data_IF_767521109506
#
_entry.id   IF_767521109506
#
_cell.length_a   1.000
_cell.length_b   1.000
_cell.length_c   1.000
_cell.angle_alpha   90.00
_cell.angle_beta   90.00
_cell.angle_gamma   90.00
#
_symmetry.space_group_name_H-M   'P 1'
#
loop_
_entity.id
_entity.type
_entity.pdbx_description
1 polymer ?
#
# COMPACT_ATOMS: atom_id res chain seq x y z
N UNK A 1 38.09 57.31 -16.37
CA UNK A 1 38.91 55.83 -15.77
C UNK A 1 38.41 55.38 -14.57
N UNK A 2 38.01 54.17 -14.65
CA UNK A 2 38.11 53.17 -13.50
C UNK A 2 37.28 52.14 -13.58
N UNK A 3 37.95 50.91 -14.08
CA UNK A 3 37.42 49.59 -14.33
C UNK A 3 36.76 48.94 -13.20
N UNK A 4 35.70 48.93 -13.11
CA UNK A 4 34.99 47.60 -12.01
C UNK A 4 35.50 46.37 -12.09
N UNK A 5 35.76 45.29 -11.31
CA UNK A 5 36.28 43.82 -10.63
C UNK A 5 35.20 42.92 -11.20
N UNK A 6 35.55 42.17 -12.15
CA UNK A 6 34.98 41.09 -12.94
C UNK A 6 35.33 39.89 -11.77
N UNK A 7 33.82 39.56 -11.41
CA UNK A 7 33.57 38.09 -10.32
C UNK A 7 34.35 36.78 -11.56
N UNK A 8 35.02 36.51 -10.53
CA UNK A 8 35.41 35.28 -11.77
C UNK A 8 34.30 33.94 -10.74
N UNK A 9 33.82 33.33 -11.61
CA UNK A 9 33.13 32.03 -11.58
C UNK A 9 34.17 30.93 -12.20
N UNK A 10 34.67 29.88 -11.58
CA UNK A 10 35.23 28.64 -11.44
C UNK A 10 34.68 27.92 -12.79
N UNK A 11 34.57 27.85 -14.14
CA UNK A 11 33.90 26.85 -14.78
C UNK A 11 34.87 25.49 -14.75
N UNK A 12 34.77 24.18 -14.33
CA UNK A 12 35.07 23.54 -14.35
C UNK A 12 34.39 22.98 -15.67
N UNK A 13 35.41 23.43 -17.19
CA UNK A 13 35.64 22.40 -18.47
C UNK A 13 36.37 21.80 -17.82
N UNK A 14 35.88 20.04 -18.35
CA UNK A 14 36.48 19.02 -19.01
C UNK A 14 36.78 19.16 -20.26
N UNK A 15 37.12 18.64 -21.07
CA UNK A 15 37.35 18.40 -22.31
C UNK A 15 38.11 16.70 -22.09
N UNK A 16 36.38 16.47 -22.45
CA UNK A 16 36.54 15.02 -22.74
C UNK A 16 35.08 14.14 -22.91
N UNK A 17 34.70 13.65 -23.92
CA UNK A 17 33.85 13.92 -24.56
C UNK A 17 32.35 12.37 -24.31
N UNK A 18 32.79 11.81 -22.69
CA UNK A 18 32.21 11.19 -22.44
C UNK A 18 30.95 11.78 -21.62
N UNK A 19 29.73 11.57 -21.69
CA UNK A 19 28.68 11.86 -20.98
C UNK A 19 28.92 11.45 -19.75
N UNK A 20 29.22 12.07 -18.54
CA UNK A 20 29.57 11.82 -17.40
C UNK A 20 27.98 12.08 -17.00
N UNK A 21 27.18 10.73 -16.70
CA UNK A 21 25.85 10.59 -16.55
C UNK A 21 26.07 11.26 -14.39
N UNK A 22 26.23 13.05 -14.40
CA UNK A 22 26.13 13.26 -13.42
C UNK A 22 25.07 12.67 -12.43
N UNK A 23 25.42 12.01 -11.39
CA UNK A 23 24.80 10.82 -10.66
C UNK A 23 23.59 11.58 -9.75
N UNK A 24 22.30 12.30 -10.56
CA UNK A 24 21.77 13.28 -9.88
C UNK A 24 21.23 12.94 -8.89
N UNK A 25 21.54 13.23 -7.83
CA UNK A 25 20.57 12.87 -6.25
C UNK A 25 19.78 13.98 -7.05
N UNK A 26 18.26 12.64 -6.40
CA UNK A 26 16.86 13.27 -6.43
C UNK A 26 16.45 14.16 -5.34
N UNK A 27 16.50 15.50 -6.47
CA UNK A 27 15.94 16.79 -5.76
C UNK A 27 14.59 16.93 -5.27
N UNK A 28 14.09 17.15 -4.21
CA UNK A 28 12.54 17.04 -4.36
C UNK A 28 12.13 17.52 -5.16
N UNK A 29 10.99 16.59 -5.20
CA UNK A 29 10.14 17.40 -6.91
C UNK A 29 10.62 16.69 -8.07
N UNK A 30 11.68 15.93 -8.14
CA UNK A 30 12.62 15.14 -8.97
C UNK A 30 11.37 13.96 -9.23
N UNK A 31 10.65 14.21 -11.08
CA UNK A 31 9.67 13.11 -11.22
C UNK A 31 10.08 11.75 -11.50
N UNK A 32 9.23 10.68 -12.17
CA UNK A 32 9.91 9.76 -12.71
C UNK A 32 10.67 9.79 -14.35
N UNK A 33 11.98 9.81 -14.15
CA UNK A 33 12.14 9.52 -15.38
C UNK A 33 11.59 8.50 -16.35
N UNK A 34 11.78 8.69 -17.80
CA UNK A 34 11.14 7.49 -18.47
C UNK A 34 12.08 6.30 -18.35
N UNK A 35 13.89 5.90 -18.09
CA UNK A 35 14.62 4.95 -17.92
C UNK A 35 14.16 4.36 -16.15
N UNK A 36 13.12 5.22 -15.58
CA UNK A 36 13.01 5.34 -13.62
C UNK A 36 11.37 4.03 -14.56
N UNK A 37 10.21 4.79 -15.04
CA UNK A 37 9.66 4.27 -15.06
C UNK A 37 9.54 2.99 -15.69
N UNK A 38 10.47 2.41 -16.58
CA UNK A 38 10.82 1.37 -17.73
C UNK A 38 10.91 0.28 -16.74
N UNK A 39 11.87 0.58 -15.49
CA UNK A 39 12.54 -0.29 -14.81
C UNK A 39 11.42 -0.53 -13.55
N UNK A 40 10.62 0.58 -13.14
CA UNK A 40 9.55 0.78 -12.01
C UNK A 40 8.64 -0.83 -12.72
N UNK A 41 8.12 -0.97 -14.19
CA UNK A 41 7.39 -1.71 -14.90
C UNK A 41 8.00 -2.63 -14.94
N UNK A 42 9.00 -3.36 -14.72
CA UNK A 42 10.25 -4.85 -15.31
C UNK A 42 9.90 -5.35 -13.37
N UNK A 43 10.07 -4.51 -12.66
CA UNK A 43 10.53 -4.74 -11.29
C UNK A 43 9.64 -4.97 -10.99
N UNK A 44 7.99 -4.36 -11.16
CA UNK A 44 6.50 -4.96 -10.82
C UNK A 44 5.87 -6.04 -11.43
N UNK A 45 6.56 -5.97 -12.33
CA UNK A 45 6.24 -7.68 -13.23
C UNK A 45 6.50 -9.01 -12.73
N UNK A 46 8.22 -8.43 -12.25
CA UNK A 46 8.90 -9.72 -11.87
C UNK A 46 8.45 -10.17 -9.88
N UNK A 47 8.07 -9.16 -9.40
CA UNK A 47 8.11 -8.82 -7.82
C UNK A 47 6.77 -9.11 -7.20
N UNK A 48 5.70 -8.24 -7.69
CA UNK A 48 4.43 -8.18 -7.90
C UNK A 48 3.54 -8.95 -6.69
N UNK A 49 3.87 -10.28 -6.39
CA UNK A 49 3.82 -11.10 -5.37
C UNK A 49 3.92 -10.83 -3.99
N UNK A 50 5.66 -10.79 -3.92
CA UNK A 50 6.10 -10.71 -2.77
C UNK A 50 5.78 -9.15 -2.05
N UNK A 51 4.96 -8.18 -2.70
CA UNK A 51 4.90 -6.76 -2.08
C UNK A 51 5.57 -5.64 -2.50
N UNK A 52 5.39 -4.49 -1.89
CA UNK A 52 5.63 -3.53 -2.59
C UNK A 52 6.80 -2.98 -2.12
N UNK A 53 6.91 -3.36 -0.95
CA UNK A 53 8.15 -3.06 0.01
C UNK A 53 9.34 -3.73 -1.20
N UNK A 54 9.63 -5.09 -1.19
CA UNK A 54 10.22 -5.59 -2.39
C UNK A 54 10.58 -4.90 -3.38
N UNK A 55 9.41 -4.70 -3.97
CA UNK A 55 9.43 -3.60 -5.18
C UNK A 55 10.61 -2.35 -5.32
N UNK A 56 9.72 -1.81 -3.96
CA UNK A 56 10.77 -0.75 -3.42
C UNK A 56 12.24 -0.61 -3.38
N UNK A 57 12.68 -1.87 -2.41
CA UNK A 57 13.99 -2.04 -2.38
C UNK A 57 15.01 -2.44 -3.61
N UNK A 58 14.46 -3.57 -4.80
CA UNK A 58 14.73 -3.80 -5.89
C UNK A 58 14.89 -2.54 -6.68
N UNK A 59 13.88 -1.67 -6.92
CA UNK A 59 13.76 -0.36 -7.47
C UNK A 59 14.75 0.30 -6.95
N UNK A 60 14.44 0.60 -5.38
CA UNK A 60 15.94 1.59 -5.30
C UNK A 60 17.60 0.87 -5.42
N UNK A 61 18.02 0.00 -5.59
CA UNK A 61 19.02 -1.16 -6.22
C UNK A 61 19.47 -0.88 -7.41
N UNK A 62 18.30 -0.74 -8.06
CA UNK A 62 18.47 0.12 -9.78
C UNK A 62 19.11 1.19 -9.82
N UNK A 63 18.56 2.00 -9.15
CA UNK A 63 18.41 3.84 -9.02
C UNK A 63 18.86 3.98 -7.94
N UNK A 64 20.05 3.79 -7.53
CA UNK A 64 20.29 4.63 -6.46
C UNK A 64 20.22 6.22 -6.29
N UNK A 65 20.25 6.75 -7.27
CA UNK A 65 20.25 8.17 -6.98
C UNK A 65 18.70 8.67 -6.74
N UNK A 66 18.16 7.64 -6.63
CA UNK A 66 16.23 7.91 -6.72
C UNK A 66 15.68 7.52 -5.61
N UNK A 67 16.14 7.50 -4.72
CA UNK A 67 15.28 7.30 -3.33
C UNK A 67 13.83 7.22 -3.09
N UNK A 68 12.97 6.09 -3.80
CA UNK A 68 11.81 5.86 -3.94
C UNK A 68 11.46 5.08 -2.76
N UNK A 69 9.95 5.50 -2.46
CA UNK A 69 8.85 4.60 -1.48
C UNK A 69 7.99 3.46 -1.99
N UNK A 70 7.51 2.27 -1.42
CA UNK A 70 6.46 1.52 -1.93
C UNK A 70 5.29 1.99 -1.56
N UNK A 71 4.74 3.20 -1.37
CA UNK A 71 3.95 4.32 -1.80
C UNK A 71 3.84 5.03 -3.37
N UNK A 72 5.02 5.63 -3.46
CA UNK A 72 5.26 6.74 -4.52
C UNK A 72 5.49 5.88 -5.87
N UNK A 73 6.26 4.92 -6.07
CA UNK A 73 5.86 4.08 -6.51
C UNK A 73 4.63 2.59 -7.07
N UNK A 74 4.00 2.90 -5.99
CA UNK A 74 2.31 2.69 -6.09
C UNK A 74 1.85 3.00 -6.77
N UNK A 75 1.55 4.36 -6.80
CA UNK A 75 1.16 5.59 -6.98
C UNK A 75 1.21 5.81 -8.32
N UNK A 76 2.50 5.81 -8.71
CA UNK A 76 3.08 5.99 -10.02
C UNK A 76 2.69 4.81 -11.11
N UNK A 77 2.58 3.65 -10.93
CA UNK A 77 2.19 2.55 -11.61
C UNK A 77 0.72 2.87 -11.41
N UNK A 78 -0.38 2.71 -10.62
CA UNK A 78 -1.62 3.54 -10.48
C UNK A 78 -2.15 4.48 -11.70
N UNK A 79 -0.96 5.37 -11.86
CA UNK A 79 -1.30 6.40 -12.87
C UNK A 79 -0.74 5.88 -13.77
N UNK A 80 -0.04 5.28 -13.88
CA UNK A 80 -0.02 4.67 -15.68
C UNK A 80 -1.09 4.20 -15.88
N UNK A 81 -1.35 3.00 -15.80
CA UNK A 81 -2.28 1.74 -16.00
C UNK A 81 -3.66 2.60 -16.03
N UNK A 82 -4.13 3.18 -15.51
CA UNK A 82 -5.86 4.57 -15.39
C UNK A 82 -4.94 5.04 -16.51
N UNK A 83 -4.05 5.88 -17.23
CA UNK A 83 -4.14 6.74 -17.90
C UNK A 83 -4.60 6.28 -19.36
N UNK A 84 -5.42 7.39 -20.17
CA UNK A 84 -5.90 7.20 -21.44
C UNK A 84 -4.85 7.30 -22.24
N UNK A 85 -4.69 6.65 -23.05
CA UNK A 85 -3.79 7.04 -24.18
C UNK A 85 -4.61 7.30 -25.78
N UNK A 86 -4.53 8.55 -25.84
CA UNK A 86 -4.98 9.54 -27.01
C UNK A 86 -4.05 9.99 -28.01
N UNK A 87 -4.78 9.95 -29.04
CA UNK A 87 -3.22 10.56 -29.64
C UNK A 87 -2.65 11.69 -29.63
N UNK A 88 -2.45 12.32 -28.84
CA UNK A 88 -1.82 13.62 -28.68
C UNK A 88 -0.50 13.08 -27.72
N UNK A 89 -0.60 11.87 -26.82
CA UNK A 89 -0.11 11.57 -25.89
C UNK A 89 1.24 10.93 -26.38
N UNK A 90 2.46 11.41 -25.82
CA UNK A 90 3.87 11.44 -26.58
C UNK A 90 4.11 9.53 -26.23
N UNK A 91 4.65 9.25 -27.23
CA UNK A 91 4.79 7.96 -27.67
C UNK A 91 5.46 7.14 -26.57
N UNK A 92 6.59 7.48 -26.07
CA UNK A 92 7.17 7.12 -24.75
C UNK A 92 6.38 6.63 -23.34
N UNK A 93 5.50 7.99 -23.27
CA UNK A 93 4.23 7.61 -22.10
C UNK A 93 2.80 6.92 -22.50
N UNK A 94 2.71 6.36 -23.93
CA UNK A 94 1.77 5.74 -24.71
C UNK A 94 1.79 4.05 -24.27
N UNK A 95 3.52 4.02 -24.59
CA UNK A 95 3.96 2.62 -24.44
C UNK A 95 4.26 2.47 -22.65
N UNK A 96 4.63 3.01 -22.45
CA UNK A 96 4.64 2.27 -20.93
C UNK A 96 3.52 2.54 -20.06
N UNK A 97 2.45 2.85 -20.72
CA UNK A 97 1.16 2.56 -20.18
C UNK A 97 0.45 1.55 -20.52
N UNK A 98 0.74 1.19 -21.93
CA UNK A 98 0.49 -0.08 -22.39
C UNK A 98 1.16 -1.48 -21.67
N UNK A 99 2.03 -1.22 -21.73
CA UNK A 99 3.14 -2.31 -20.64
C UNK A 99 2.52 -2.35 -19.07
N UNK A 100 1.93 -1.05 -18.16
CA UNK A 100 0.95 -0.75 -17.28
C UNK A 100 0.01 -1.36 -16.97
N UNK A 101 -0.70 -1.29 -18.45
CA UNK A 101 -1.82 -2.05 -18.18
C UNK A 101 -1.99 -3.69 -18.40
N UNK A 102 -0.83 -4.10 -19.21
CA UNK A 102 -0.25 -5.49 -19.37
C UNK A 102 0.10 -6.36 -18.23
N UNK A 103 1.02 -5.65 -17.03
CA UNK A 103 1.34 -5.98 -15.85
C UNK A 103 -0.11 -5.96 -15.03
N UNK A 104 -1.06 -4.73 -15.16
CA UNK A 104 -2.11 -5.06 -14.45
C UNK A 104 -3.03 -6.27 -14.39
N UNK A 105 -2.99 -6.18 -15.73
CA UNK A 105 -4.10 -7.56 -15.93
C UNK A 105 -2.99 -8.77 -16.16
N UNK A 106 -2.06 -9.14 -15.97
CA UNK A 106 -1.55 -10.52 -15.85
C UNK A 106 -1.58 -10.39 -13.84
N UNK A 107 -1.52 -9.13 -13.26
CA UNK A 107 -1.69 -9.07 -11.69
C UNK A 107 -2.98 -9.67 -11.33
N UNK A 108 -4.07 -9.45 -12.04
CA UNK A 108 -5.41 -9.40 -12.19
C UNK A 108 -5.49 -11.23 -12.86
N UNK A 109 -5.40 -11.31 -13.54
CA UNK A 109 -5.43 -13.34 -14.32
C UNK A 109 -4.77 -14.22 -13.31
N UNK A 110 -3.61 -13.85 -12.63
CA UNK A 110 -3.17 -14.69 -11.91
C UNK A 110 -4.08 -14.87 -10.34
N UNK A 111 -4.30 -13.30 -9.96
CA UNK A 111 -5.28 -14.03 -9.10
C UNK A 111 -6.75 -14.62 -9.35
N UNK A 112 -7.04 -15.04 -10.73
CA UNK A 112 -8.22 -15.55 -10.97
C UNK A 112 -7.79 -17.38 -11.44
N UNK A 113 -6.10 -17.49 -11.80
CA UNK A 113 -5.54 -18.61 -12.65
C UNK A 113 -4.72 -19.74 -11.97
N UNK A 114 -5.52 -19.40 -10.55
CA UNK A 114 -5.60 -21.25 -9.44
C UNK A 114 -6.66 -22.04 -10.16
N UNK A 115 -7.70 -21.70 -10.82
CA UNK A 115 -8.95 -22.16 -11.30
C UNK A 115 -8.78 -22.47 -12.81
N UNK A 116 -7.73 -21.97 -13.48
CA UNK A 116 -7.69 -22.04 -15.12
C UNK A 116 -6.36 -22.71 -15.50
N UNK A 117 -5.98 -24.05 -15.63
CA UNK A 117 -5.62 -25.10 -15.85
C UNK A 117 -6.24 -25.03 -17.33
N UNK A 118 -5.31 -25.17 -18.67
CA UNK A 118 -5.28 -24.78 -20.12
C UNK A 118 -6.31 -23.70 -21.05
N UNK A 119 -5.43 -22.97 -21.94
CA UNK A 119 -6.05 -22.58 -22.82
C UNK A 119 -4.67 -21.69 -23.98
N UNK A 120 -3.84 -22.16 -24.62
CA UNK A 120 -3.28 -21.88 -25.86
C UNK A 120 -4.51 -22.00 -26.99
N UNK A 121 -4.24 -20.33 -27.14
CA UNK A 121 -4.07 -19.75 -28.80
C UNK A 121 -3.72 -18.39 -28.52
N UNK A 122 -2.77 -17.93 -29.43
CA UNK A 122 -2.49 -17.96 -30.93
C UNK A 122 -3.59 -17.16 -31.44
N UNK A 123 -3.37 -15.85 -32.03
CA UNK A 123 -4.24 -15.07 -32.96
C UNK A 123 -5.04 -15.09 -33.57
N UNK A 124 -6.09 -13.97 -33.46
CA UNK A 124 -6.76 -13.75 -34.30
C UNK A 124 -6.83 -11.92 -34.26
N UNK A 125 -6.12 -11.24 -35.17
CA UNK A 125 -6.42 -9.90 -35.90
C UNK A 125 -8.25 -10.08 -35.96
N UNK A 126 -9.36 -9.13 -35.80
CA UNK A 126 -10.30 -8.54 -36.38
C UNK A 126 -10.43 -6.99 -35.84
N UNK A 127 -10.56 -6.26 -36.92
CA UNK A 127 -11.06 -4.87 -36.33
C UNK A 127 -12.77 -4.80 -35.93
N UNK A 128 -13.57 -4.00 -35.31
CA UNK A 128 -15.00 -3.52 -35.71
C UNK A 128 -14.69 -2.24 -34.78
N UNK A 129 -14.95 -1.24 -35.65
CA UNK A 129 -15.76 -0.10 -34.84
C UNK A 129 -16.93 -0.39 -34.38
N UNK A 130 -17.31 0.25 -33.05
CA UNK A 130 -18.60 0.35 -32.48
C UNK A 130 -18.93 0.97 -31.70
N UNK A 131 -18.88 2.21 -31.87
CA UNK A 131 -19.44 3.02 -30.36
C UNK A 131 -20.87 2.73 -29.64
N UNK A 132 -20.85 2.37 -28.50
CA UNK A 132 -22.11 2.93 -27.47
C UNK A 132 -21.43 3.00 -25.94
N UNK A 133 -21.68 4.22 -25.80
CA UNK A 133 -21.50 4.73 -24.21
C UNK A 133 -22.05 4.45 -23.13
N UNK A 134 -21.64 4.64 -22.16
CA UNK A 134 -22.06 4.53 -21.23
C UNK A 134 -21.60 5.63 -19.70
N UNK A 135 -22.14 6.83 -19.95
CA UNK A 135 -21.10 7.91 -18.94
C UNK A 135 -21.84 7.64 -17.60
N UNK A 136 -20.51 7.51 -16.84
CA UNK A 136 -20.75 7.13 -15.08
C UNK A 136 -20.00 8.05 -14.75
N UNK A 137 -20.46 9.82 -14.14
CA UNK A 137 -19.73 10.85 -13.37
C UNK A 137 -19.32 10.38 -12.12
N UNK A 138 -18.01 10.36 -12.05
CA UNK A 138 -17.14 10.13 -10.84
C UNK A 138 -16.63 11.58 -10.31
N UNK A 139 -17.46 12.08 -9.41
CA UNK A 139 -17.35 13.14 -8.04
C UNK A 139 -15.72 13.31 -7.94
N UNK A 140 -15.18 14.46 -8.00
CA UNK A 140 -14.23 14.90 -7.80
C UNK A 140 -13.82 14.43 -5.63
N UNK A 141 -12.76 14.19 -5.70
CA UNK A 141 -12.30 14.38 -3.81
C UNK A 141 -10.57 14.34 -4.43
N UNK A 142 -10.22 15.63 -4.61
CA UNK A 142 -8.95 15.64 -4.43
C UNK A 142 -8.91 15.97 -2.95
N UNK A 143 -7.62 15.40 -2.36
CA UNK A 143 -7.27 15.79 -0.98
C UNK A 143 -5.66 15.29 -0.51
N UNK A 144 -4.91 15.55 -1.06
CA UNK A 144 -3.82 17.22 -0.61
C UNK A 144 -3.82 16.97 1.34
N UNK A 145 -2.17 16.67 1.35
CA UNK A 145 -1.70 16.79 2.51
C UNK A 145 -1.40 15.35 3.41
N UNK A 146 0.09 15.08 3.83
CA UNK A 146 1.17 16.28 4.13
C UNK A 146 1.25 15.26 5.63
N UNK A 147 2.68 14.92 6.01
CA UNK A 147 3.22 14.95 7.22
C UNK A 147 3.19 13.93 8.19
N UNK A 148 3.86 13.22 8.22
CA UNK A 148 4.48 12.62 9.77
C UNK A 148 5.31 11.53 10.31
N UNK A 149 6.41 11.87 9.53
CA UNK A 149 7.43 10.51 10.16
C UNK A 149 8.07 10.64 11.50
N UNK A 150 7.70 10.27 12.90
CA UNK A 150 8.27 10.28 13.71
C UNK A 150 8.95 8.86 13.87
N UNK A 151 10.60 9.33 14.44
CA UNK A 151 11.49 8.55 14.69
C UNK A 151 11.09 7.70 15.90
N UNK A 152 11.80 6.50 15.43
CA UNK A 152 12.40 6.02 16.85
C UNK A 152 13.50 4.93 16.35
N UNK A 153 14.02 5.10 17.04
CA UNK A 153 15.54 4.55 17.14
C UNK A 153 15.39 3.74 18.07
N UNK A 154 15.61 2.40 18.17
CA UNK A 154 17.25 1.44 18.92
C UNK A 154 17.18 0.30 19.02
N UNK A 155 18.37 0.02 18.65
CA UNK A 155 19.36 -1.55 19.54
C UNK A 155 19.16 -2.67 18.46
N UNK A 156 20.14 -3.14 17.73
CA UNK A 156 21.12 -3.89 17.64
C UNK A 156 21.49 -4.80 18.59
N UNK A 157 21.55 -6.61 18.37
CA UNK A 157 22.86 -7.24 18.43
C UNK A 157 22.70 -8.50 17.46
N UNK A 158 23.16 -8.87 16.66
CA UNK A 158 23.62 -10.32 16.49
C UNK A 158 24.70 -10.73 17.18
N UNK A 159 24.96 -12.01 17.84
CA UNK A 159 24.76 -13.66 16.68
C UNK A 159 24.63 -14.68 17.37
N UNK A 160 23.84 -15.64 17.02
CA UNK A 160 24.87 -16.88 16.10
C UNK A 160 24.26 -18.55 16.26
N UNK A 161 24.99 -19.07 15.49
CA UNK A 161 25.08 -20.63 15.40
C UNK A 161 23.90 -21.14 14.48
N UNK A 162 24.38 -21.38 13.30
CA UNK A 162 24.46 -22.98 12.21
C UNK A 162 23.60 -24.53 13.43
N UNK A 163 22.54 -24.71 12.26
CA UNK A 163 22.58 -26.01 13.11
C UNK A 163 21.46 -26.55 11.38
N UNK A 164 22.42 -27.24 10.78
CA UNK A 164 21.80 -28.38 9.69
C UNK A 164 21.37 -29.49 10.38
N UNK A 165 20.07 -29.68 10.13
CA UNK A 165 19.84 -30.90 9.89
C UNK A 165 18.09 -31.05 9.51
N UNK A 166 17.96 -31.89 8.54
CA UNK A 166 17.02 -32.93 7.96
C UNK A 166 15.11 -32.36 8.30
N UNK A 167 15.08 -31.72 7.53
CA UNK A 167 13.30 -31.06 7.27
C UNK A 167 12.91 -32.46 6.35
N UNK A 168 13.63 -33.41 5.74
CA UNK A 168 13.52 -34.54 4.51
C UNK A 168 12.66 -35.51 4.82
N UNK A 169 12.83 -36.02 6.64
CA UNK A 169 12.21 -37.39 6.82
C UNK A 169 10.57 -37.29 6.93
N UNK A 170 10.15 -36.25 7.37
CA UNK A 170 9.51 -36.20 7.80
C UNK A 170 7.52 -36.07 7.06
N UNK A 171 7.99 -36.36 5.69
CA UNK A 171 7.33 -36.40 4.47
C UNK A 171 7.17 -38.18 4.07
N UNK A 172 7.92 -38.80 4.71
CA UNK A 172 7.94 -40.12 3.96
C UNK A 172 7.23 -40.93 5.04
N UNK A 173 6.75 -40.70 6.37
CA UNK A 173 6.08 -41.65 7.46
C UNK A 173 4.40 -41.58 7.03
N UNK A 174 3.91 -40.56 6.66
CA UNK A 174 2.76 -40.25 5.90
C UNK A 174 1.93 -41.04 4.90
N UNK A 175 2.75 -41.75 4.12
CA UNK A 175 2.46 -42.60 2.74
C UNK A 175 2.28 -43.62 2.92
N UNK A 176 2.06 -44.39 3.66
CA UNK A 176 2.32 -46.44 3.81
C UNK A 176 0.98 -46.29 5.09
N UNK A 177 0.18 -45.67 5.41
CA UNK A 177 -1.12 -46.38 5.62
C UNK A 177 -2.33 -45.64 4.99
N UNK A 178 -2.52 -46.38 3.76
CA UNK A 178 -3.97 -46.42 3.36
C UNK A 178 -4.12 -47.82 3.29
N UNK A 179 -4.53 -48.76 3.49
CA UNK A 179 -4.93 -49.47 3.33
C UNK A 179 -6.61 -49.91 3.08
N UNK A 180 -7.75 -50.16 1.92
CA UNK A 180 -8.78 -49.74 1.91
C UNK A 180 -9.54 -51.13 2.52
N UNK A 181 -9.78 -50.99 3.86
CA UNK A 181 -11.15 -52.04 4.39
C UNK A 181 -12.52 -51.29 4.01
N UNK A 182 -13.13 -52.01 3.55
CA UNK A 182 -14.66 -51.90 2.71
C UNK A 182 -15.30 -52.32 3.79
N UNK A 183 -15.98 -51.96 5.07
CA UNK A 183 -16.61 -52.03 5.69
C UNK A 183 -17.90 -51.17 6.32
N UNK A 184 -18.84 -50.98 5.67
CA UNK A 184 -19.90 -49.99 5.51
C UNK A 184 -20.75 -50.18 7.15
N UNK A 185 -19.94 -49.13 7.87
CA UNK A 185 -20.56 -48.85 9.30
C UNK A 185 -21.64 -47.00 9.47
N UNK A 186 -23.08 -47.23 8.74
CA UNK A 186 -23.80 -46.06 8.57
C UNK A 186 -24.19 -45.51 9.87
N UNK A 187 -22.95 -45.07 10.85
CA UNK A 187 -22.66 -44.23 12.38
C UNK A 187 -22.03 -42.96 12.34
N UNK A 188 -21.24 -42.70 11.41
CA UNK A 188 -20.10 -41.82 11.27
C UNK A 188 -20.82 -40.28 10.83
N UNK A 189 -21.90 -39.95 10.44
CA UNK A 189 -22.38 -38.60 9.79
C UNK A 189 -23.15 -38.37 11.08
N UNK A 190 -23.73 -38.81 11.87
CA UNK A 190 -24.04 -37.94 13.02
C UNK A 190 -23.17 -37.28 13.88
N UNK A 191 -22.01 -38.29 14.26
CA UNK A 191 -21.09 -37.20 15.05
C UNK A 191 -20.63 -35.83 14.93
N UNK A 192 -20.09 -35.92 13.44
CA UNK A 192 -20.02 -34.68 12.34
C UNK A 192 -21.10 -33.47 12.85
N UNK A 193 -22.28 -33.66 12.45
CA UNK A 193 -23.53 -32.85 12.88
C UNK A 193 -23.23 -32.31 14.17
N UNK A 194 -23.57 -33.03 15.05
CA UNK A 194 -23.45 -32.99 16.38
C UNK A 194 -22.56 -32.32 17.17
N UNK A 195 -21.26 -32.27 16.34
CA UNK A 195 -20.10 -31.13 16.75
C UNK A 195 -20.15 -29.86 16.10
N UNK A 196 -21.41 -29.12 15.00
CA UNK A 196 -21.51 -28.31 14.76
C UNK A 196 -22.63 -27.20 15.46
N UNK A 197 -23.15 -27.82 16.94
CA UNK A 197 -23.66 -26.81 18.14
C UNK A 197 -22.61 -26.27 18.94
N UNK A 198 -21.61 -25.54 18.55
CA UNK A 198 -20.22 -25.55 19.13
C UNK A 198 -20.43 -24.52 20.34
N UNK A 199 -21.56 -24.21 21.13
CA UNK A 199 -21.75 -24.08 22.64
C UNK A 199 -21.59 -24.64 23.43
N UNK A 200 -21.26 -26.04 22.88
CA UNK A 200 -21.41 -27.32 23.89
C UNK A 200 -19.90 -28.19 24.03
N UNK A 201 -19.31 -27.26 23.14
CA UNK A 201 -17.40 -27.49 22.85
C UNK A 201 -16.85 -27.18 23.90
N UNK A 202 -17.11 -26.16 24.51
CA UNK A 202 -16.66 -24.83 25.52
C UNK A 202 -16.80 -25.76 27.04
N UNK A 203 -17.90 -26.46 27.31
CA UNK A 203 -17.91 -26.85 28.68
C UNK A 203 -17.22 -28.83 28.12
N UNK A 204 -17.51 -29.31 27.08
CA UNK A 204 -16.27 -30.30 26.83
C UNK A 204 -14.91 -30.43 26.99
N UNK A 205 -14.50 -29.66 26.85
CA UNK A 205 -13.51 -29.05 26.83
C UNK A 205 -12.58 -29.12 28.09
N UNK A 206 -13.59 -28.03 28.78
CA UNK A 206 -13.26 -28.25 30.69
C UNK A 206 -13.29 -29.37 31.40
N UNK A 207 -14.35 -30.37 30.97
CA UNK A 207 -15.09 -31.82 31.63
C UNK A 207 -13.49 -32.57 31.04
N UNK A 208 -13.15 -32.51 29.65
CA UNK A 208 -11.53 -32.84 29.68
C UNK A 208 -10.96 -33.17 30.27
N UNK A 209 -10.52 -31.04 30.71
CA UNK A 209 -9.24 -30.68 31.40
C UNK A 209 -9.50 -31.10 32.88
N UNK A 210 -10.23 -31.52 33.72
CA UNK A 210 -10.60 -31.74 35.11
C UNK A 210 -10.26 -33.62 34.49
N UNK A 211 -10.84 -34.33 33.68
CA UNK A 211 -10.50 -35.22 33.58
C UNK A 211 -9.27 -35.67 33.33
N UNK A 212 -8.43 -35.11 32.69
CA UNK A 212 -6.98 -35.09 32.68
C UNK A 212 -5.93 -35.17 33.81
N UNK A 213 -6.79 -33.77 34.60
CA UNK A 213 -6.04 -33.56 36.08
C UNK A 213 -6.39 -34.93 36.67
N UNK A 214 -7.65 -35.66 36.63
CA UNK A 214 -7.62 -36.56 37.79
C UNK A 214 -7.75 -38.15 37.25
N UNK A 215 -6.10 -38.14 36.24
CA UNK A 215 -5.55 -39.11 36.04
C UNK A 215 -6.61 -40.14 34.95
N UNK A 216 -7.89 -40.13 34.80
CA UNK A 216 -8.58 -41.15 34.45
C UNK A 216 -8.26 -41.24 33.11
N UNK A 217 -8.25 -42.75 32.61
CA UNK A 217 -7.80 -42.99 31.12
C UNK A 217 -8.44 -42.68 30.27
N UNK A 218 -8.18 -41.53 29.35
CA UNK A 218 -8.80 -40.93 28.44
C UNK A 218 -8.59 -41.83 27.34
N UNK A 219 -9.53 -42.29 26.15
CA UNK A 219 -9.73 -42.87 25.21
C UNK A 219 -8.47 -41.73 23.90
N UNK A 220 -8.04 -42.56 23.63
CA UNK A 220 -7.36 -41.95 22.12
C UNK A 220 -8.38 -41.22 21.24
N UNK A 221 -9.14 -41.66 20.90
CA UNK A 221 -10.43 -40.72 20.23
C UNK A 221 -10.70 -39.76 20.96
N UNK A 222 -10.94 -39.10 22.13
CA UNK A 222 -11.57 -38.23 22.96
C UNK A 222 -10.54 -37.60 22.86
N UNK A 223 -9.36 -37.61 23.05
CA UNK A 223 -7.95 -36.74 22.76
C UNK A 223 -7.96 -36.41 21.63
N UNK A 224 -7.81 -37.09 20.43
CA UNK A 224 -8.40 -36.73 19.15
C UNK A 224 -9.20 -35.36 18.77
N UNK A 225 -10.13 -35.74 19.47
CA UNK A 225 -11.83 -34.67 19.05
C UNK A 225 -11.56 -33.78 20.10
N UNK A 226 -10.54 -33.71 21.40
CA UNK A 226 -10.11 -32.85 22.24
C UNK A 226 -8.90 -31.24 21.50
N UNK A 227 -8.45 -31.50 20.48
CA UNK A 227 -6.95 -31.36 19.40
C UNK A 227 -7.66 -31.00 18.25
N UNK A 228 -8.78 -31.55 18.23
CA UNK A 228 -9.39 -31.02 17.11
C UNK A 228 -10.46 -29.32 17.46
N UNK A 229 -10.95 -29.42 18.99
CA UNK A 229 -11.70 -28.62 19.21
C UNK A 229 -10.62 -26.99 19.46
N UNK A 230 -9.91 -28.17 20.26
CA UNK A 230 -8.57 -26.39 20.33
C UNK A 230 -8.22 -25.68 19.54
N UNK A 231 -7.68 -26.46 17.94
CA UNK A 231 -7.48 -25.77 16.88
C UNK A 231 -8.18 -25.16 16.79
N UNK A 232 -9.43 -25.79 16.29
CA UNK A 232 -10.65 -25.19 15.88
C UNK A 232 -11.20 -24.15 16.49
N UNK A 233 -10.93 -23.68 17.63
CA UNK A 233 -11.17 -22.08 18.84
C UNK A 233 -10.00 -21.94 18.56
N UNK A 234 -8.92 -21.70 18.59
CA UNK A 234 -7.84 -21.31 18.19
C UNK A 234 -7.75 -20.72 16.52
N UNK A 235 -8.12 -21.30 15.73
CA UNK A 235 -8.35 -20.44 14.34
C UNK A 235 -9.20 -19.99 14.87
N UNK A 236 -11.11 -19.95 15.17
CA UNK A 236 -11.93 -18.79 15.29
C UNK A 236 -11.03 -17.63 16.09
N UNK A 237 -10.33 -17.74 17.06
CA UNK A 237 -9.64 -16.56 17.95
C UNK A 237 -8.94 -15.78 17.17
N UNK A 238 -7.76 -16.35 16.26
CA UNK A 238 -7.18 -15.51 15.43
C UNK A 238 -7.96 -14.63 14.21
N UNK A 239 -9.36 -15.01 13.86
CA UNK A 239 -10.16 -14.87 12.71
C UNK A 239 -10.74 -13.22 13.65
N UNK A 240 -11.29 -13.85 14.81
CA UNK A 240 -11.92 -12.49 15.48
C UNK A 240 -10.83 -11.85 15.97
N UNK A 241 -9.82 -11.41 16.03
CA UNK A 241 -8.65 -10.42 16.14
C UNK A 241 -8.20 -10.28 15.14
N UNK A 242 -8.14 -10.30 13.61
CA UNK A 242 -8.30 -10.09 12.50
C UNK A 242 -9.45 -9.15 12.21
N UNK A 243 -10.40 -9.37 12.57
CA UNK A 243 -11.98 -8.89 12.58
C UNK A 243 -11.92 -7.84 13.49
N UNK A 244 -11.49 -7.96 14.95
CA UNK A 244 -11.48 -6.76 15.70
C UNK A 244 -9.93 -5.22 15.39
N UNK A 245 -9.11 -6.13 15.03
CA UNK A 245 -8.12 -5.09 14.03
C UNK A 245 -8.35 -4.66 12.85
N UNK A 246 -9.61 -5.28 12.11
CA UNK A 246 -9.76 -4.50 11.01
C UNK A 246 -11.18 -3.24 11.00
N UNK A 247 -11.72 -3.59 12.28
CA UNK A 247 -12.78 -2.47 12.55
C UNK A 247 -11.75 -1.46 13.31
N UNK A 248 -10.95 -1.67 13.96
CA UNK A 248 -9.68 -0.50 15.02
C UNK A 248 -9.50 0.56 13.53
N UNK A 249 -9.18 -0.28 12.70
CA UNK A 249 -8.45 0.40 11.41
C UNK A 249 -9.40 1.21 10.98
N UNK A 250 -11.19 0.86 10.44
CA UNK A 250 -11.68 1.57 10.26
C UNK A 250 -12.47 2.42 10.93
N UNK A 251 -12.74 2.40 12.53
CA UNK A 251 -12.61 3.55 13.34
C UNK A 251 -11.72 4.54 13.80
N UNK A 252 -10.35 4.42 13.39
CA UNK A 252 -9.31 5.23 13.60
C UNK A 252 -9.17 6.02 12.20
N UNK A 253 -9.80 5.76 11.09
CA UNK A 253 -9.69 6.39 9.86
C UNK A 253 -10.59 7.12 9.85
N UNK A 254 -12.38 6.84 10.22
CA UNK A 254 -13.35 8.11 10.49
C UNK A 254 -12.67 8.89 11.69
N UNK A 255 -12.02 8.35 12.58
CA UNK A 255 -11.75 9.50 13.34
C UNK A 255 -10.79 10.82 12.88
N UNK A 256 -9.83 9.96 12.31
CA UNK A 256 -8.56 11.13 11.65
C UNK A 256 -9.23 12.21 10.73
N UNK A 257 -10.10 11.07 9.74
CA UNK A 257 -11.12 12.21 8.81
C UNK A 257 -12.04 12.92 9.41
N UNK A 258 -12.22 12.67 10.82
CA UNK A 258 -13.57 13.60 11.69
C UNK A 258 -12.49 14.97 12.15
N UNK A 259 -11.50 14.38 12.66
CA UNK A 259 -10.25 15.49 12.84
C UNK A 259 -9.88 16.10 11.88
N UNK A 260 -9.86 16.41 10.42
CA UNK A 260 -8.95 16.79 9.30
C UNK A 260 -10.40 17.60 9.22
N UNK A 261 -11.25 17.03 9.09
CA UNK A 261 -12.53 18.30 8.80
C UNK A 261 -12.65 19.30 9.90
N UNK A 262 -12.25 19.26 11.17
CA UNK A 262 -12.31 20.10 12.24
C UNK A 262 -11.15 20.52 12.31
N UNK A 263 -9.52 20.56 11.72
CA UNK A 263 -8.93 21.40 11.33
C UNK A 263 -9.14 22.58 10.29
N UNK A 264 -9.88 21.88 9.22
CA UNK A 264 -9.78 22.60 8.02
C UNK A 264 -11.05 23.62 8.77
N UNK A 265 -11.78 23.12 9.35
CA UNK A 265 -12.90 24.49 9.75
C UNK A 265 -12.73 25.39 10.63
N UNK A 266 -11.61 24.62 11.58
CA UNK A 266 -10.72 25.78 12.42
C UNK A 266 -9.72 26.83 11.20
N UNK A 267 -9.20 26.32 10.66
CA UNK A 267 -8.56 27.24 9.50
C UNK A 267 -8.66 27.76 8.92
N UNK A 268 -9.67 28.06 8.49
CA UNK A 268 -11.41 28.55 7.26
C UNK A 268 -11.57 29.94 8.24
N UNK A 269 -12.03 29.35 9.48
CA UNK A 269 -12.10 30.38 10.62
C UNK A 269 -11.02 31.14 11.16
N UNK A 270 -9.79 31.10 11.04
CA UNK A 270 -8.67 31.95 11.36
C UNK A 270 -8.33 33.21 10.22
N UNK A 271 -8.48 32.32 9.11
CA UNK A 271 -8.40 32.95 7.41
C UNK A 271 -9.70 34.04 7.52
N UNK A 272 -10.79 33.91 7.91
CA UNK A 272 -11.93 34.54 7.82
C UNK A 272 -11.71 35.44 8.74
N UNK A 273 -11.18 35.58 9.92
CA UNK A 273 -10.74 36.41 11.17
C UNK A 273 -9.49 37.54 10.65
N UNK A 274 -8.77 37.19 9.98
CA UNK A 274 -7.20 37.23 9.54
C UNK A 274 -7.96 38.41 8.01
N UNK A 275 -8.92 37.73 7.46
CA UNK A 275 -9.58 39.09 6.03
C UNK A 275 -10.23 39.88 7.35
N UNK A 276 -11.04 39.82 8.25
CA UNK A 276 -11.87 40.96 8.80
C UNK A 276 -10.84 42.07 9.97
N UNK A 277 -9.57 41.27 10.11
CA UNK A 277 -8.49 41.82 10.81
C UNK A 277 -8.40 42.98 9.90
N UNK A 278 -7.57 42.38 8.47
CA UNK A 278 -7.04 43.69 7.83
C UNK A 278 -7.70 44.17 7.39
N UNK A 279 -9.01 43.98 6.59
CA UNK A 279 -10.09 45.10 6.92
C UNK A 279 -10.27 46.29 7.48
N UNK A 280 -10.18 45.80 8.64
CA UNK A 280 -10.20 46.80 9.76
C UNK A 280 -8.90 47.26 9.64
N UNK A 281 -8.22 47.25 9.88
CA UNK A 281 -6.99 47.44 9.18
C UNK A 281 -6.58 48.96 8.31
N UNK A 282 -7.16 48.13 7.07
CA UNK A 282 -6.92 48.87 5.77
C UNK A 282 -7.77 49.76 5.68
N UNK A 283 -9.10 49.92 6.79
CA UNK A 283 -10.13 50.43 7.06
C UNK A 283 -9.30 52.18 7.77
N UNK A 284 -8.97 52.00 9.46
CA UNK A 284 -7.68 52.54 9.37
C UNK A 284 -6.90 53.51 9.17
N UNK A 285 -6.35 52.73 8.09
CA UNK A 285 -5.36 53.15 6.93
C UNK A 285 -5.55 53.88 6.32
N UNK A 286 -6.66 53.42 5.20
CA UNK A 286 -7.61 54.60 4.78
C UNK A 286 -8.18 56.00 5.40
N UNK A 287 -8.51 56.02 6.52
CA UNK A 287 -8.93 57.30 7.20
C UNK A 287 -8.03 57.91 7.81
N UNK A 288 -7.02 57.14 8.20
CA UNK A 288 -4.78 58.32 8.66
C UNK A 288 -4.96 58.83 6.91
N UNK A 289 -4.84 58.27 6.00
CA UNK A 289 -4.23 58.96 4.60
C UNK A 289 -5.08 60.09 3.83
N UNK A 290 -6.44 59.88 4.35
CA UNK A 290 -7.75 61.00 4.20
C UNK A 290 -7.49 62.62 5.02
N UNK A 291 -7.02 61.54 6.38
CA UNK A 291 -6.82 62.76 7.53
C UNK A 291 -5.74 63.60 7.08
N UNK A 292 -4.52 62.93 6.67
CA UNK A 292 -2.94 63.49 5.92
C UNK A 292 -3.57 64.34 5.19
N UNK A 293 -3.97 63.51 4.13
CA UNK A 293 -4.44 64.55 3.01
C UNK A 293 -4.90 65.59 3.01
N UNK A 294 -6.31 65.47 3.77
CA UNK A 294 -6.86 66.96 4.09
C UNK A 294 -6.00 68.05 4.94
N UNK A 295 -5.03 67.79 5.61
CA UNK A 295 -4.57 68.64 6.76
C UNK A 295 -3.25 69.19 5.43
N UNK A 296 -3.04 68.73 4.92
CA UNK A 296 -1.62 69.05 3.86
C UNK A 296 -2.44 70.30 2.85
N UNK A 297 -3.68 69.70 2.35
CA UNK A 297 -4.57 70.76 1.98
C UNK A 297 -4.69 72.35 1.74
N UNK A 298 -4.77 72.19 3.46
CA UNK A 298 -5.66 73.37 4.55
C UNK A 298 -4.27 74.23 4.94
N UNK A 299 -2.82 73.62 4.51
CA UNK A 299 -1.58 74.19 4.65
C UNK A 299 -0.64 74.87 3.81
N UNK A 300 -1.65 74.62 2.45
CA UNK A 300 -0.97 75.07 1.19
C UNK A 300 -1.19 76.29 0.53
N UNK A 301 -2.22 76.93 1.06
CA UNK A 301 -2.81 78.23 0.90
C UNK A 301 -2.05 79.47 1.62
#
# INVERSE_FOLDING_TARGET
MASSPTSARPGALSEDGEPISSRGFSKRGDGFSVQETDGLLQVVREHWQEGWDMIADAHNAQFPGHKRTAGSLKRKFAKLYRTKVDSTTKEKHARAAAIAKKVRDEMRGQRRGLAGVRGLSVDLVTETEGSVGVQEVHEDLHDVDMMAHQQVMQHQLLPEATVTASEHEVRQTLSQSVQPLTQETPLREDAWQTLIRWPIAGERLRMLRSQIESNESISSQDLLQTVLLVLLESQRQRDLERDQEREERRVEKQRWQAEMREQRRRFEQERAEDRRRNEQFMQVMTTLVAQIAAGQQQRGV
#
